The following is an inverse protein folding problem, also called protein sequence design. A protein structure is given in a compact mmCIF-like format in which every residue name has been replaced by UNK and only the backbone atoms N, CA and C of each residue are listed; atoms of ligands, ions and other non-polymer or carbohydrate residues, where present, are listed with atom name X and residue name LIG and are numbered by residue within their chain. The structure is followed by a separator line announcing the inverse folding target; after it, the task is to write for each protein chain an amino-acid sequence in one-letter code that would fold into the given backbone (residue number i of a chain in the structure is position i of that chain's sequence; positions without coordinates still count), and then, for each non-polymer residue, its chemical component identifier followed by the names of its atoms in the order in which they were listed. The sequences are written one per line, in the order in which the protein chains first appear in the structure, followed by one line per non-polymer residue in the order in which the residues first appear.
data_IF_481639854107
#
_entry.id   IF_481639854107
#
_cell.length_a   1.000
_cell.length_b   1.000
_cell.length_c   1.000
_cell.angle_alpha   90.00
_cell.angle_beta   90.00
_cell.angle_gamma   90.00
#
_symmetry.space_group_name_H-M   'P 1'
#
loop_
_entity.id
_entity.type
_entity.pdbx_description
1 polymer ?
#
# COMPACT_ATOMS: atom_id res chain seq x y z
N UNK A 1 -4.38 13.13 -33.97
CA UNK A 1 -4.93 12.84 -32.89
C UNK A 1 -3.64 11.63 -31.94
N UNK A 2 -3.18 11.49 -30.68
CA UNK A 2 -2.28 10.54 -30.34
C UNK A 2 -3.10 9.59 -29.61
N UNK A 3 -3.05 8.47 -30.51
CA UNK A 3 -3.71 7.83 -29.33
C UNK A 3 -3.17 7.01 -27.99
N UNK A 4 -3.46 7.64 -26.69
CA UNK A 4 -2.90 6.93 -25.59
C UNK A 4 -2.84 5.79 -25.24
N UNK A 5 -3.57 4.79 -26.09
CA UNK A 5 -4.14 3.43 -25.45
C UNK A 5 -4.96 3.94 -24.45
N UNK A 6 -5.35 2.55 -23.75
CA UNK A 6 -6.69 1.93 -22.88
C UNK A 6 -6.19 2.86 -21.77
N UNK A 7 -5.58 3.70 -21.34
CA UNK A 7 -5.44 4.65 -20.27
C UNK A 7 -6.66 5.69 -19.40
N UNK A 8 -6.87 5.45 -18.06
CA UNK A 8 -8.52 6.06 -17.19
C UNK A 8 -7.52 7.34 -17.20
N UNK A 9 -7.99 8.61 -17.52
CA UNK A 9 -8.04 9.72 -17.00
C UNK A 9 -8.90 10.36 -16.32
N UNK A 10 -9.67 9.90 -16.04
CA UNK A 10 -10.81 10.39 -14.82
C UNK A 10 -12.07 9.14 -14.79
N UNK A 11 -12.39 9.43 -13.69
CA UNK A 11 -14.15 8.88 -13.10
C UNK A 11 -15.13 9.84 -12.46
N UNK A 12 -15.89 9.57 -13.60
CA UNK A 12 -17.42 10.60 -12.88
C UNK A 12 -18.20 9.26 -12.53
N UNK A 13 -19.02 9.35 -11.07
CA UNK A 13 -19.42 8.68 -10.47
C UNK A 13 -20.90 9.88 -10.27
N UNK A 14 -22.00 9.36 -11.14
CA UNK A 14 -23.42 10.41 -10.51
C UNK A 14 -24.20 10.05 -9.50
N UNK A 15 -23.57 9.15 -8.65
CA UNK A 15 -24.69 8.61 -7.86
C UNK A 15 -24.48 9.51 -6.30
N UNK A 16 -25.02 9.52 -5.50
CA UNK A 16 -25.19 9.99 -4.17
C UNK A 16 -23.92 9.19 -3.64
N UNK A 17 -22.99 10.52 -3.16
CA UNK A 17 -21.66 10.33 -2.33
C UNK A 17 -22.08 9.52 -1.13
N UNK A 18 -22.02 8.44 -0.41
CA UNK A 18 -22.04 7.77 0.42
C UNK A 18 -20.89 8.33 1.17
N UNK A 19 -21.37 8.79 2.55
CA UNK A 19 -20.50 9.18 3.77
C UNK A 19 -20.04 8.37 5.17
N UNK A 20 -20.12 7.29 4.99
CA UNK A 20 -19.78 6.53 5.99
C UNK A 20 -18.69 5.49 5.49
N UNK A 21 -17.66 5.92 6.21
CA UNK A 21 -16.24 5.23 6.72
C UNK A 21 -15.64 4.00 5.80
N UNK A 22 -16.92 2.68 6.27
CA UNK A 22 -16.70 1.28 6.24
C UNK A 22 -17.45 1.16 4.75
N UNK A 23 -17.99 1.80 3.63
CA UNK A 23 -18.16 1.67 2.70
C UNK A 23 -17.10 1.80 1.53
N UNK A 24 -17.41 0.75 0.67
CA UNK A 24 -16.55 0.35 -0.54
C UNK A 24 -16.52 1.30 -1.54
N UNK A 25 -17.75 2.17 -2.02
CA UNK A 25 -17.96 2.58 -2.97
C UNK A 25 -16.86 3.97 -3.52
N UNK A 26 -17.00 4.04 -4.87
CA UNK A 26 -15.67 4.87 -5.52
C UNK A 26 -15.77 6.07 -4.48
N UNK A 27 -14.84 6.85 -4.15
CA UNK A 27 -15.34 8.40 -3.58
C UNK A 27 -13.95 9.15 -4.35
N UNK A 28 -15.03 10.64 -5.12
CA UNK A 28 -14.29 11.27 -6.14
C UNK A 28 -13.50 12.07 -5.25
N UNK A 29 -12.30 12.15 -4.56
CA UNK A 29 -11.47 12.99 -3.54
C UNK A 29 -11.06 13.84 -4.42
N UNK A 30 -11.16 14.10 -5.81
CA UNK A 30 -10.69 15.28 -6.84
C UNK A 30 -11.59 15.96 -7.67
N UNK A 31 -11.56 17.07 -7.87
CA UNK A 31 -12.26 17.56 -9.35
C UNK A 31 -11.42 18.02 -11.02
N UNK A 32 -10.20 17.85 -10.25
CA UNK A 32 -8.95 17.73 -11.47
C UNK A 32 -8.84 16.67 -12.12
N UNK A 33 -9.46 17.46 -13.92
CA UNK A 33 -9.34 16.32 -14.89
C UNK A 33 -8.13 16.75 -16.05
N UNK A 34 -7.35 15.82 -16.14
CA UNK A 34 -7.24 14.43 -16.36
C UNK A 34 -6.88 14.26 -14.64
N UNK A 35 -7.85 13.65 -13.78
CA UNK A 35 -7.44 12.86 -12.44
C UNK A 35 -6.34 12.04 -12.24
N UNK A 36 -5.61 11.19 -12.85
CA UNK A 36 -5.26 10.17 -13.38
C UNK A 36 -3.96 10.09 -14.03
N UNK A 37 -2.43 9.87 -14.05
CA UNK A 37 -1.36 10.63 -14.76
C UNK A 37 -0.58 9.00 -15.02
N UNK A 38 0.11 9.21 -16.26
CA UNK A 38 0.89 7.83 -16.24
C UNK A 38 2.26 8.01 -17.26
N UNK A 39 2.80 7.31 -17.13
CA UNK A 39 4.84 7.46 -17.40
C UNK A 39 4.40 7.04 -19.25
N UNK A 40 5.40 7.31 -19.71
CA UNK A 40 5.51 6.57 -21.27
C UNK A 40 5.60 4.81 -21.59
N UNK A 41 5.66 4.38 -20.25
CA UNK A 41 5.58 2.90 -19.87
C UNK A 41 3.89 2.30 -19.73
N UNK A 42 3.38 3.34 -19.29
CA UNK A 42 1.63 3.07 -18.91
C UNK A 42 1.83 2.59 -17.37
N UNK A 43 2.52 3.23 -16.70
CA UNK A 43 2.74 2.88 -15.04
C UNK A 43 1.98 4.11 -14.76
N UNK A 44 1.05 3.92 -13.52
CA UNK A 44 0.63 5.00 -12.94
C UNK A 44 1.20 6.13 -12.44
N UNK A 45 1.55 7.36 -12.45
CA UNK A 45 1.83 8.54 -11.99
C UNK A 45 1.54 9.62 -10.81
N UNK A 46 -0.07 9.53 -10.88
CA UNK A 46 -1.05 9.95 -10.42
C UNK A 46 -2.22 9.46 -10.06
N UNK A 47 -2.86 9.45 -9.28
CA UNK A 47 -4.45 9.03 -9.06
C UNK A 47 -4.98 10.33 -7.72
N UNK A 48 -5.34 10.95 -8.25
CA UNK A 48 -5.63 12.64 -7.85
C UNK A 48 -7.00 11.80 -6.59
N UNK A 49 -7.86 11.20 -7.13
CA UNK A 49 -9.09 10.52 -6.07
C UNK A 49 -8.55 10.04 -4.74
N UNK A 50 -7.07 9.45 -4.87
CA UNK A 50 -7.07 9.06 -3.73
C UNK A 50 -5.39 9.75 -2.89
N UNK A 51 -5.65 11.38 -3.48
CA UNK A 51 -4.59 11.85 -3.08
C UNK A 51 -2.99 11.55 -3.19
N UNK A 52 -2.72 11.18 -4.16
CA UNK A 52 -1.49 10.59 -4.92
C UNK A 52 -0.87 11.03 -5.71
N UNK A 53 -0.38 12.52 -5.38
CA UNK A 53 0.24 13.50 -6.67
C UNK A 53 1.19 12.90 -6.80
N UNK A 54 2.05 11.73 -6.59
CA UNK A 54 3.58 11.59 -7.56
C UNK A 54 3.41 10.38 -7.48
N UNK A 55 4.22 9.65 -7.92
CA UNK A 55 4.91 8.16 -8.17
C UNK A 55 5.77 7.97 -8.95
N UNK A 56 6.78 7.91 -8.45
CA UNK A 56 8.28 7.93 -9.23
C UNK A 56 9.11 5.96 -9.62
N UNK A 57 9.28 5.90 -10.44
CA UNK A 57 9.97 4.43 -10.12
C UNK A 57 11.41 4.52 -10.60
N UNK A 58 11.97 2.95 -10.22
CA UNK A 58 13.37 2.84 -10.05
C UNK A 58 13.53 1.91 -11.71
N UNK A 59 14.87 1.01 -11.76
CA UNK A 59 15.13 0.77 -13.16
C UNK A 59 14.74 -0.46 -13.28
N UNK A 60 14.00 -1.22 -12.27
CA UNK A 60 13.57 -2.21 -12.45
C UNK A 60 11.85 -2.06 -12.32
N UNK A 61 11.60 -0.56 -12.64
CA UNK A 61 9.60 0.01 -12.87
C UNK A 61 9.17 -0.58 -11.38
N UNK A 62 10.08 -0.52 -10.31
CA UNK A 62 9.52 -0.37 -8.83
C UNK A 62 8.58 0.62 -8.08
N UNK A 63 7.81 0.97 -7.56
CA UNK A 63 7.47 2.06 -6.86
C UNK A 63 9.10 2.68 -6.24
N UNK A 64 9.64 3.89 -6.31
CA UNK A 64 10.67 4.36 -5.48
C UNK A 64 9.74 5.24 -4.49
N UNK A 65 9.90 6.19 -4.62
CA UNK A 65 8.56 7.40 -4.08
C UNK A 65 7.43 7.50 -4.54
N UNK A 66 6.40 7.32 -3.42
CA UNK A 66 5.02 7.87 -3.32
C UNK A 66 4.33 8.76 -2.62
N UNK A 67 3.62 9.73 -3.17
CA UNK A 67 3.40 11.26 -2.27
C UNK A 67 2.26 10.84 -2.03
N UNK A 68 1.08 10.46 -1.03
CA UNK A 68 -0.07 10.17 -0.46
C UNK A 68 -0.30 11.43 0.52
N UNK A 69 -1.21 12.26 0.05
CA UNK A 69 -2.18 13.38 1.02
C UNK A 69 -1.31 14.37 1.75
N UNK A 70 -0.03 14.31 0.98
CA UNK A 70 0.89 15.26 0.89
C UNK A 70 2.20 14.61 1.90
N UNK A 71 2.14 13.06 2.09
CA UNK A 71 3.02 11.97 3.08
C UNK A 71 3.93 11.56 1.78
N UNK A 72 5.01 12.16 1.65
CA UNK A 72 6.01 11.09 1.11
C UNK A 72 6.58 9.84 1.38
N UNK A 73 6.34 8.66 0.68
CA UNK A 73 6.81 7.07 0.86
C UNK A 73 8.15 6.85 0.22
N UNK A 74 9.37 6.16 0.59
CA UNK A 74 10.72 6.24 -0.03
C UNK A 74 10.82 4.69 0.33
N UNK A 75 10.58 3.86 -0.95
CA UNK A 75 10.96 2.58 -1.08
C UNK A 75 12.67 2.06 -1.31
N UNK A 76 13.00 1.45 -0.49
CA UNK A 76 14.59 0.70 -1.51
C UNK A 76 14.64 -0.81 -1.17
N UNK A 77 14.91 -1.29 -2.42
CA UNK A 77 14.79 -2.72 -2.64
C UNK A 77 16.24 -3.52 -3.13
N UNK A 78 16.42 -4.79 -3.40
CA UNK A 78 17.26 -5.68 -3.66
C UNK A 78 17.35 -5.70 -4.99
N UNK A 79 18.21 -6.23 -5.69
CA UNK A 79 18.58 -6.15 -7.04
C UNK A 79 17.57 -7.46 -7.47
N UNK A 80 16.92 -8.33 -7.22
CA UNK A 80 16.41 -8.87 -7.37
C UNK A 80 14.47 -8.62 -6.94
N UNK A 81 14.45 -7.14 -7.02
CA UNK A 81 13.12 -6.97 -6.26
C UNK A 81 12.49 -6.76 -5.09
N UNK A 82 13.20 -7.72 -3.91
CA UNK A 82 12.68 -7.71 -2.94
C UNK A 82 12.55 -6.19 -2.25
N UNK A 83 11.68 -6.27 -1.51
CA UNK A 83 11.33 -4.71 -0.85
C UNK A 83 12.77 -4.90 0.57
N UNK A 84 13.29 -3.89 0.90
CA UNK A 84 14.53 -3.94 2.01
C UNK A 84 13.67 -3.11 3.08
N UNK A 85 13.21 -1.83 2.51
CA UNK A 85 13.18 -0.45 3.03
C UNK A 85 11.79 0.09 2.98
N UNK A 86 10.79 0.71 4.02
CA UNK A 86 9.89 2.12 3.48
C UNK A 86 10.01 2.81 4.63
N UNK A 87 10.44 3.85 4.32
CA UNK A 87 10.11 5.01 4.92
C UNK A 87 8.87 6.04 4.55
N UNK A 88 7.29 5.92 5.04
CA UNK A 88 6.52 6.61 5.04
C UNK A 88 6.56 7.81 6.01
N UNK A 89 7.09 9.02 5.78
CA UNK A 89 7.01 10.24 6.14
C UNK A 89 8.26 9.81 7.34
N UNK A 90 7.90 9.86 8.90
CA UNK A 90 8.88 9.70 9.42
C UNK A 90 9.04 8.20 10.12
N UNK A 91 8.45 7.51 10.17
CA UNK A 91 8.55 6.03 10.36
C UNK A 91 9.46 5.40 8.98
N UNK A 92 10.43 4.61 10.16
CA UNK A 92 10.99 3.88 8.93
C UNK A 92 11.15 2.29 9.74
N UNK A 93 10.79 1.30 8.09
CA UNK A 93 10.85 0.26 8.36
C UNK A 93 11.73 -0.37 7.57
N UNK A 94 12.57 -1.62 8.27
CA UNK A 94 13.40 -2.60 7.57
C UNK A 94 13.65 -3.79 7.20
N UNK A 95 13.42 -4.40 6.05
CA UNK A 95 12.62 -6.07 6.51
C UNK A 95 14.29 -6.74 5.94
N UNK A 96 14.56 -7.50 6.99
CA UNK A 96 15.51 -8.51 7.11
C UNK A 96 15.28 -9.68 7.40
N UNK A 97 15.05 -10.59 5.83
CA UNK A 97 14.81 -11.43 6.31
C UNK A 97 13.38 -12.13 6.71
N UNK A 98 12.57 -12.33 7.92
CA UNK A 98 11.48 -12.76 8.63
C UNK A 98 11.24 -11.51 9.43
N UNK A 99 12.00 -11.40 9.91
CA UNK A 99 12.30 -9.59 10.50
C UNK A 99 12.05 -8.56 10.24
N UNK A 100 11.12 -7.78 10.92
CA UNK A 100 10.65 -6.35 10.91
C UNK A 100 11.05 -5.49 11.70
N UNK A 101 12.24 -4.89 11.43
CA UNK A 101 12.67 -3.28 12.44
C UNK A 101 11.69 -2.08 12.23
N UNK A 102 11.02 -1.39 13.09
CA UNK A 102 10.48 -0.04 13.39
C UNK A 102 11.25 1.20 14.20
N UNK A 103 11.72 1.97 13.38
CA UNK A 103 12.82 2.63 13.75
C UNK A 103 14.00 2.66 14.58
N UNK A 104 14.34 1.19 14.09
CA UNK A 104 15.60 0.69 14.30
C UNK A 104 15.16 -0.46 15.64
N UNK A 105 14.43 -0.52 16.05
CA UNK A 105 13.95 -1.80 17.24
C UNK A 105 13.25 -2.88 16.78
N UNK A 106 13.27 -3.81 16.60
CA UNK A 106 12.49 -5.21 16.37
C UNK A 106 10.75 -4.59 16.89
N UNK A 107 10.44 -5.07 15.61
CA UNK A 107 8.84 -4.88 15.61
C UNK A 107 8.59 -6.17 15.88
N UNK A 108 8.66 -7.02 14.39
CA UNK A 108 8.05 -7.89 14.29
C UNK A 108 8.86 -9.49 13.80
N UNK A 109 8.98 -10.50 14.12
CA UNK A 109 9.08 -11.67 13.67
C UNK A 109 8.38 -12.37 12.88
N UNK A 110 8.27 -12.59 11.83
CA UNK A 110 7.41 -13.46 11.02
C UNK A 110 7.67 -14.57 11.14
N UNK A 111 6.37 -15.59 11.15
CA UNK A 111 6.54 -17.12 11.36
C UNK A 111 5.44 -17.86 10.05
N UNK A 112 5.92 -18.83 10.34
CA UNK A 112 4.86 -19.94 9.26
C UNK A 112 3.45 -19.52 9.89
N UNK A 113 1.78 -19.12 9.38
CA UNK A 113 1.08 -18.66 9.83
C UNK A 113 1.14 -18.00 11.12
N UNK A 114 1.79 -16.66 11.10
CA UNK A 114 1.57 -15.65 12.10
C UNK A 114 3.00 -14.80 11.95
N UNK A 115 2.65 -14.23 13.24
CA UNK A 115 4.26 -13.56 13.89
C UNK A 115 4.45 -13.28 15.46
N UNK A 116 5.42 -12.67 15.63
CA UNK A 116 5.83 -12.60 17.14
C UNK A 116 5.78 -11.06 17.30
N UNK A 117 4.87 -10.28 17.89
CA UNK A 117 5.12 -8.96 18.13
C UNK A 117 5.23 -8.96 20.08
N UNK A 118 6.39 -8.61 20.79
CA UNK A 118 6.54 -7.97 22.20
C UNK A 118 6.57 -9.00 22.85
N UNK A 119 7.02 -10.25 21.87
CA UNK A 119 6.93 -11.49 22.89
C UNK A 119 5.39 -12.63 22.65
N UNK A 120 4.35 -11.50 22.40
CA UNK A 120 3.12 -12.61 22.20
C UNK A 120 2.83 -13.16 20.82
N UNK A 121 2.73 -13.88 20.60
CA UNK A 121 2.18 -14.89 19.02
C UNK A 121 0.82 -14.33 18.90
N UNK A 122 0.67 -14.13 17.32
CA UNK A 122 -0.53 -13.63 16.68
C UNK A 122 -0.65 -14.80 15.52
N UNK A 123 -1.91 -15.65 15.67
CA UNK A 123 -1.83 -16.28 14.53
C UNK A 123 -2.76 -15.78 13.43
N UNK A 124 -2.42 -15.96 11.90
CA UNK A 124 -3.70 -15.98 11.09
C UNK A 124 -4.77 -16.84 10.74
N UNK A 125 -6.09 -16.51 10.82
CA UNK A 125 -6.69 -17.23 10.07
C UNK A 125 -6.89 -16.84 9.01
N UNK A 126 -6.44 -17.98 8.17
CA UNK A 126 -6.57 -17.23 6.49
C UNK A 126 -7.80 -18.07 5.50
N UNK A 127 -8.32 -17.93 4.78
CA UNK A 127 -9.42 -18.10 3.57
C UNK A 127 -8.05 -19.19 2.56
N UNK A 128 -8.88 -19.84 2.08
CA UNK A 128 -8.65 -20.98 0.59
C UNK A 128 -7.17 -20.40 -0.17
N UNK A 129 -7.43 -19.18 -0.45
CA UNK A 129 -6.21 -18.09 -1.61
C UNK A 129 -5.19 -18.00 -0.53
N UNK A 130 -5.32 -17.73 0.79
CA UNK A 130 -4.48 -17.27 1.12
C UNK A 130 -3.88 -15.81 2.25
N UNK A 131 -5.82 -15.20 1.67
CA UNK A 131 -5.75 -13.77 2.54
C UNK A 131 -6.21 -13.92 4.36
N UNK A 132 -5.22 -13.09 4.81
CA UNK A 132 -5.97 -13.45 6.15
C UNK A 132 -7.58 -12.76 6.82
N UNK A 133 -8.32 -13.26 7.19
CA UNK A 133 -9.77 -13.23 7.41
C UNK A 133 -9.44 -13.14 9.02
N UNK A 134 -8.71 -13.36 9.62
CA UNK A 134 -8.51 -12.91 10.98
C UNK A 134 -7.35 -13.32 11.87
N UNK A 135 -7.12 -11.97 13.08
CA UNK A 135 -6.06 -12.04 13.32
C UNK A 135 -5.90 -12.86 14.89
N UNK A 136 -6.01 -14.07 15.25
CA UNK A 136 -5.88 -14.48 16.92
C UNK A 136 -4.56 -14.45 17.55
N UNK A 137 -4.67 -14.23 19.14
CA UNK A 137 -4.10 -13.87 20.08
C UNK A 137 -4.56 -14.30 21.50
N UNK A 138 -3.80 -14.66 22.48
CA UNK A 138 -4.39 -15.45 23.54
C UNK A 138 -5.60 -14.62 24.09
N UNK A 139 -5.71 -13.28 24.16
CA UNK A 139 -6.78 -12.64 24.93
C UNK A 139 -7.94 -12.48 23.60
N UNK A 140 -8.05 -12.93 22.47
CA UNK A 140 -9.10 -12.62 21.51
C UNK A 140 -9.53 -14.05 21.20
N UNK A 141 -9.19 -14.70 21.87
CA UNK A 141 -9.28 -16.02 21.51
C UNK A 141 -10.20 -16.76 22.48
N UNK A 142 -11.70 -16.99 22.13
CA UNK A 142 -13.27 -17.17 22.63
C UNK A 142 -13.45 -18.97 21.96
N UNK A 143 -13.55 -19.62 22.81
CA UNK A 143 -13.90 -20.95 22.63
C UNK A 143 -15.80 -20.47 23.10
#
# INVERSE_FOLDING_TARGET
MTYNGNQLTNVDDAAVTVTLPESNDFKKGSTVNPGYAYDKNGSLTKDLNKKITNISYNSLHLPQQLTIDGVTHKYTYATDGRKLKVVPGSTNRAYVGNIIYENGSLKKILVEGGYIEGGMYYFYFNNHFGNVREVIDINNFRI
#
